data_IF_546105375472
#
_entry.id   IF_546105375472
#
_cell.length_a   1.000
_cell.length_b   1.000
_cell.length_c   1.000
_cell.angle_alpha   90.00
_cell.angle_beta   90.00
_cell.angle_gamma   90.00
#
_symmetry.space_group_name_H-M   'P 1'
#
loop_
_entity.id
_entity.type
_entity.pdbx_description
1 polymer ?
#
# COMPACT_ATOMS: atom_id res chain seq x y z
N UNK A 1 -43.54 -41.89 38.28
CA UNK A 1 -44.49 -40.92 38.95
C UNK A 1 -43.18 -40.17 39.25
N UNK A 2 -42.23 -39.64 39.80
CA UNK A 2 -41.22 -38.98 40.05
C UNK A 2 -41.03 -38.13 38.96
N UNK A 3 -40.51 -38.84 37.69
CA UNK A 3 -40.23 -37.83 36.36
C UNK A 3 -41.14 -36.67 35.97
N UNK A 4 -42.58 -37.56 35.85
CA UNK A 4 -43.77 -36.65 35.26
C UNK A 4 -44.39 -35.42 36.16
N UNK A 5 -43.71 -35.77 37.77
CA UNK A 5 -43.89 -34.76 38.73
C UNK A 5 -43.28 -33.58 38.08
N UNK A 6 -41.65 -33.67 38.51
CA UNK A 6 -40.61 -33.16 37.70
C UNK A 6 -40.38 -31.96 36.60
N UNK A 7 -41.18 -32.71 35.15
CA UNK A 7 -41.54 -32.36 34.10
C UNK A 7 -42.38 -31.22 34.25
N UNK A 8 -43.69 -31.67 35.27
CA UNK A 8 -44.94 -30.32 35.66
C UNK A 8 -43.93 -29.25 36.20
N UNK A 9 -43.57 -29.71 37.19
CA UNK A 9 -43.14 -28.63 37.81
C UNK A 9 -42.00 -27.83 36.97
N UNK A 10 -41.51 -27.85 36.17
CA UNK A 10 -40.63 -27.45 35.42
C UNK A 10 -41.20 -26.04 34.42
N UNK A 11 -42.59 -26.84 33.92
CA UNK A 11 -43.33 -26.60 33.02
C UNK A 11 -44.50 -25.24 33.86
N UNK A 12 -44.80 -25.19 34.74
CA UNK A 12 -45.01 -24.42 35.88
C UNK A 12 -44.61 -22.80 36.53
N UNK A 13 -43.01 -23.43 36.34
CA UNK A 13 -42.16 -22.13 36.90
C UNK A 13 -41.92 -21.57 35.48
N UNK A 14 -41.56 -22.26 34.28
CA UNK A 14 -41.70 -21.42 33.01
C UNK A 14 -42.64 -20.73 32.78
N UNK A 15 -44.33 -20.66 33.19
CA UNK A 15 -45.39 -20.37 32.93
C UNK A 15 -45.09 -19.22 33.69
N UNK A 16 -45.11 -19.26 35.25
CA UNK A 16 -45.23 -18.51 36.00
C UNK A 16 -44.01 -16.92 35.62
N UNK A 17 -42.85 -17.79 35.27
CA UNK A 17 -41.64 -16.42 34.78
C UNK A 17 -42.12 -15.56 33.35
N UNK A 18 -43.19 -16.53 32.48
CA UNK A 18 -43.72 -15.71 31.37
C UNK A 18 -44.67 -14.81 31.93
N UNK A 19 -45.19 -15.44 32.69
CA UNK A 19 -46.59 -14.27 33.10
C UNK A 19 -46.36 -13.11 34.02
N UNK A 20 -45.13 -13.24 35.04
CA UNK A 20 -44.56 -12.20 35.28
C UNK A 20 -43.62 -11.30 34.32
N UNK A 21 -43.02 -11.87 33.50
CA UNK A 21 -42.78 -10.70 32.21
C UNK A 21 -43.75 -9.79 31.55
N UNK A 22 -44.83 -10.75 31.32
CA UNK A 22 -46.16 -9.80 30.94
C UNK A 22 -46.65 -9.12 31.70
N UNK A 23 -46.99 -9.16 33.19
CA UNK A 23 -47.30 -8.36 33.83
C UNK A 23 -46.36 -7.39 34.75
N UNK A 24 -45.10 -7.38 34.27
CA UNK A 24 -44.11 -6.46 35.26
C UNK A 24 -43.14 -5.80 34.02
N UNK A 25 -42.94 -6.43 33.27
CA UNK A 25 -41.99 -6.46 32.23
C UNK A 25 -42.65 -5.23 31.45
N UNK A 26 -42.54 -3.80 32.04
CA UNK A 26 -42.72 -2.42 31.46
C UNK A 26 -41.66 -1.94 30.14
N UNK A 27 -42.37 -1.91 29.06
CA UNK A 27 -41.27 -1.18 28.02
C UNK A 27 -41.29 0.21 28.39
N UNK A 28 -40.08 0.43 28.20
CA UNK A 28 -39.49 2.21 28.54
C UNK A 28 -40.09 2.90 28.02
N UNK A 29 -41.15 3.90 27.90
CA UNK A 29 -42.01 4.94 27.59
C UNK A 29 -40.95 5.60 26.65
N UNK A 30 -40.73 6.13 25.44
CA UNK A 30 -40.32 6.81 24.90
C UNK A 30 -40.19 8.35 25.51
N UNK A 31 -39.71 9.01 26.29
CA UNK A 31 -39.30 10.11 26.68
C UNK A 31 -38.70 11.06 25.91
N UNK A 32 -40.06 11.53 24.55
CA UNK A 32 -38.84 12.61 23.55
C UNK A 32 -39.08 14.09 24.32
N UNK A 33 -37.67 14.02 25.04
CA UNK A 33 -37.50 15.43 25.51
C UNK A 33 -36.76 16.05 24.35
N UNK A 34 -37.83 16.93 23.34
CA UNK A 34 -36.53 17.95 23.10
C UNK A 34 -35.75 18.63 23.40
N UNK A 35 -34.53 17.93 23.72
CA UNK A 35 -33.63 19.30 24.09
C UNK A 35 -33.12 19.77 22.39
N UNK A 36 -33.10 20.27 21.89
CA UNK A 36 -32.59 20.92 20.96
C UNK A 36 -30.71 21.09 21.11
N UNK A 37 -29.84 20.71 20.52
CA UNK A 37 -28.77 20.83 20.52
C UNK A 37 -28.38 22.28 20.74
N UNK A 38 -28.00 23.75 21.56
CA UNK A 38 -27.52 24.52 21.17
C UNK A 38 -25.60 24.12 21.12
N UNK A 39 -25.47 24.14 19.81
CA UNK A 39 -23.93 23.63 19.11
C UNK A 39 -23.72 25.14 19.35
N UNK A 40 -22.85 25.23 20.80
CA UNK A 40 -22.11 26.70 21.07
C UNK A 40 -21.21 26.73 19.66
N UNK A 41 -21.27 27.00 18.98
CA UNK A 41 -20.45 27.21 17.14
C UNK A 41 -19.11 28.26 17.42
N UNK A 42 -18.77 28.26 18.33
CA UNK A 42 -17.54 28.80 18.99
C UNK A 42 -16.00 27.62 19.69
N UNK A 43 -16.06 26.49 19.75
CA UNK A 43 -14.36 25.65 19.34
C UNK A 43 -14.38 25.18 17.67
N UNK A 44 -14.52 26.21 16.90
CA UNK A 44 -13.76 26.21 15.67
C UNK A 44 -12.49 26.21 15.84
N UNK A 45 -11.62 25.11 16.74
CA UNK A 45 -10.03 24.76 16.78
C UNK A 45 -9.64 25.03 15.09
N UNK A 46 -8.87 26.17 15.13
CA UNK A 46 -7.91 26.31 14.09
C UNK A 46 -7.86 25.00 13.52
N UNK A 47 -8.35 24.24 12.21
CA UNK A 47 -7.74 23.62 11.84
C UNK A 47 -5.95 24.01 11.02
N UNK A 48 -4.94 23.69 11.67
CA UNK A 48 -3.77 24.13 11.61
C UNK A 48 -3.82 22.86 10.42
N UNK A 49 -4.40 23.95 8.94
CA UNK A 49 -4.17 23.33 7.87
C UNK A 49 -3.06 23.56 6.95
N UNK A 50 -2.06 21.84 7.56
CA UNK A 50 -0.87 21.50 6.82
C UNK A 50 -0.69 21.98 5.59
N UNK A 51 0.10 23.25 5.13
CA UNK A 51 0.58 23.55 3.49
C UNK A 51 1.77 22.86 3.04
N UNK A 52 1.95 22.58 1.96
CA UNK A 52 2.85 21.84 1.07
C UNK A 52 4.27 23.41 0.74
N UNK A 53 5.23 23.35 1.49
CA UNK A 53 6.62 24.35 0.84
C UNK A 53 6.95 24.10 -0.34
N UNK A 54 6.91 25.39 -1.20
CA UNK A 54 7.28 25.05 -2.67
C UNK A 54 8.46 24.91 -2.97
N UNK A 55 9.99 24.53 -1.41
CA UNK A 55 10.69 23.54 -1.91
C UNK A 55 10.70 22.80 -1.74
N UNK A 56 9.85 21.49 -1.26
CA UNK A 56 9.77 20.18 -1.32
C UNK A 56 9.42 19.50 -2.20
N UNK A 57 9.84 18.25 -2.29
CA UNK A 57 9.04 17.43 -3.55
C UNK A 57 7.72 17.30 -3.63
N UNK A 58 7.16 17.17 -2.64
CA UNK A 58 5.97 17.85 -2.78
C UNK A 58 4.77 18.65 -3.67
N UNK A 59 5.77 19.56 -3.75
CA UNK A 59 5.31 20.59 -4.90
C UNK A 59 5.31 20.11 -6.43
N UNK A 60 6.01 19.37 -6.58
CA UNK A 60 6.34 18.98 -7.78
C UNK A 60 4.95 18.34 -8.43
N UNK A 61 3.78 18.33 -7.57
CA UNK A 61 2.59 17.75 -8.19
C UNK A 61 1.86 19.27 -9.26
N UNK A 62 1.64 19.03 -10.09
CA UNK A 62 1.05 19.99 -10.94
C UNK A 62 1.98 20.70 -11.88
N UNK A 63 3.36 20.68 -11.57
CA UNK A 63 4.50 21.44 -12.04
C UNK A 63 4.94 20.87 -13.69
N UNK A 64 5.49 21.33 -14.56
CA UNK A 64 5.66 20.56 -15.66
C UNK A 64 6.80 20.13 -16.12
N UNK A 65 7.22 18.73 -16.74
CA UNK A 65 8.11 17.84 -16.90
C UNK A 65 9.89 18.99 -17.06
N UNK A 66 9.97 19.66 -17.81
CA UNK A 66 10.54 20.65 -17.53
C UNK A 66 11.01 21.09 -16.16
N UNK A 67 10.17 21.84 -15.30
CA UNK A 67 10.62 22.39 -13.86
C UNK A 67 10.95 21.10 -13.29
N UNK A 68 10.85 19.88 -13.63
CA UNK A 68 11.33 18.61 -12.87
C UNK A 68 13.04 18.08 -12.99
N UNK A 69 12.71 18.67 -15.03
CA UNK A 69 14.37 18.10 -15.00
C UNK A 69 15.41 19.10 -14.65
N UNK A 70 14.77 20.42 -14.42
CA UNK A 70 15.21 21.79 -14.24
C UNK A 70 16.32 21.29 -12.58
N UNK A 71 15.41 20.98 -12.20
CA UNK A 71 15.66 20.68 -10.24
C UNK A 71 16.08 19.33 -10.00
N UNK A 72 15.55 18.15 -10.79
CA UNK A 72 16.25 17.04 -10.08
C UNK A 72 17.40 16.23 -11.36
N UNK A 73 17.56 16.93 -12.79
CA UNK A 73 18.57 16.46 -13.86
C UNK A 73 17.64 15.35 -14.61
N UNK A 74 18.18 14.97 -15.04
CA UNK A 74 17.62 14.00 -16.39
C UNK A 74 17.12 12.71 -15.59
N UNK A 75 16.23 11.78 -15.58
CA UNK A 75 16.01 10.61 -14.71
C UNK A 75 16.98 9.58 -15.19
N UNK A 76 17.36 8.87 -14.61
CA UNK A 76 17.73 7.72 -14.75
C UNK A 76 17.33 6.63 -15.20
N UNK A 77 16.14 6.14 -15.69
CA UNK A 77 15.64 5.56 -15.93
C UNK A 77 13.70 5.99 -15.89
N UNK A 78 13.29 5.79 -17.43
CA UNK A 78 12.02 5.88 -18.19
C UNK A 78 11.05 4.94 -17.95
N UNK A 79 10.07 4.45 -16.73
CA UNK A 79 9.40 3.32 -16.60
C UNK A 79 8.16 3.53 -17.18
N UNK A 80 7.29 2.59 -17.93
CA UNK A 80 6.15 3.03 -17.56
C UNK A 80 5.15 2.73 -17.14
N UNK A 81 3.96 2.90 -16.80
CA UNK A 81 3.16 2.50 -15.43
C UNK A 81 1.52 1.83 -16.22
N UNK A 82 1.05 1.22 -15.46
CA UNK A 82 -0.38 0.94 -15.37
C UNK A 82 -1.40 1.99 -15.23
N UNK A 83 -1.35 3.43 -15.75
CA UNK A 83 -1.82 4.81 -14.99
C UNK A 83 -1.70 5.78 -16.13
N UNK A 84 -1.92 5.55 -17.16
CA UNK A 84 -1.31 6.36 -18.07
C UNK A 84 -0.14 7.54 -18.18
N UNK A 85 0.20 7.70 -16.48
CA UNK A 85 1.83 8.25 -16.77
C UNK A 85 3.23 7.22 -17.02
N UNK A 86 4.50 8.17 -16.96
CA UNK A 86 5.51 7.40 -16.84
C UNK A 86 6.26 7.81 -15.73
N UNK A 87 6.95 6.52 -15.33
CA UNK A 87 7.61 7.16 -14.33
C UNK A 87 9.22 7.57 -14.37
N UNK A 88 9.26 8.90 -14.03
CA UNK A 88 10.67 9.09 -13.95
C UNK A 88 11.50 8.89 -12.68
N UNK A 89 12.40 7.52 -12.86
CA UNK A 89 13.02 6.87 -11.78
C UNK A 89 14.92 7.68 -11.89
N UNK A 90 14.69 8.30 -10.48
CA UNK A 90 16.12 8.97 -9.70
C UNK A 90 16.70 8.33 -9.00
N UNK A 91 17.51 7.38 -9.30
CA UNK A 91 18.45 5.71 -8.83
C UNK A 91 19.61 6.86 -7.86
N UNK A 92 19.48 7.92 -7.34
CA UNK A 92 21.41 8.24 -6.88
C UNK A 92 21.61 7.67 -5.93
N UNK A 93 21.00 6.56 -5.18
CA UNK A 93 21.22 5.63 -4.41
C UNK A 93 20.32 5.23 -3.63
N UNK A 94 20.57 4.84 -2.45
CA UNK A 94 19.12 4.63 -1.18
C UNK A 94 19.21 5.92 -0.39
N UNK A 95 19.80 6.76 -0.48
CA UNK A 95 19.59 8.24 0.32
C UNK A 95 18.46 9.13 -0.45
N UNK A 96 18.50 8.91 -1.59
CA UNK A 96 18.18 9.59 -3.13
C UNK A 96 17.12 9.29 -3.71
N UNK A 97 16.32 8.28 -3.80
CA UNK A 97 15.67 7.58 -4.43
C UNK A 97 14.34 7.97 -4.65
N UNK A 98 13.80 8.84 -5.65
CA UNK A 98 12.47 9.39 -5.79
C UNK A 98 12.39 8.89 -7.66
N UNK A 99 10.89 8.64 -7.26
CA UNK A 99 10.21 8.48 -8.94
C UNK A 99 8.99 9.64 -9.34
N UNK A 100 8.94 10.00 -9.95
CA UNK A 100 7.82 10.84 -10.82
C UNK A 100 7.50 10.78 -11.59
N UNK A 101 6.05 10.71 -11.93
CA UNK A 101 5.30 10.29 -12.49
C UNK A 101 4.51 11.43 -13.29
N UNK A 102 5.02 11.43 -14.95
CA UNK A 102 4.66 12.23 -15.69
C UNK A 102 4.01 11.87 -16.51
N UNK A 103 2.75 12.72 -16.56
CA UNK A 103 1.43 12.84 -17.89
C UNK A 103 1.16 13.92 -18.64
N UNK A 104 1.28 14.14 -19.74
CA UNK A 104 1.41 15.25 -20.27
C UNK A 104 1.91 16.44 -20.11
N UNK A 105 3.39 16.12 -19.88
CA UNK A 105 4.29 16.82 -19.06
C UNK A 105 3.67 18.07 -18.15
N UNK A 106 2.89 16.98 -17.43
CA UNK A 106 2.60 17.54 -16.11
C UNK A 106 3.40 16.16 -15.10
N UNK A 107 3.73 16.39 -13.89
CA UNK A 107 3.73 15.60 -12.68
C UNK A 107 2.63 15.03 -11.68
N UNK A 108 1.78 14.10 -11.75
CA UNK A 108 0.36 14.06 -11.39
C UNK A 108 0.59 12.99 -10.04
N UNK A 109 2.32 11.99 -10.08
CA UNK A 109 2.21 11.09 -8.83
C UNK A 109 3.75 11.11 -8.56
N UNK A 110 4.10 11.40 -7.16
CA UNK A 110 5.46 10.78 -7.07
C UNK A 110 5.72 9.82 -5.91
N UNK A 111 6.59 9.06 -5.99
CA UNK A 111 7.10 8.20 -4.37
C UNK A 111 8.76 8.52 -4.27
N UNK A 112 8.70 7.96 -2.81
CA UNK A 112 9.91 9.17 -2.38
C UNK A 112 10.29 7.65 -1.18
N UNK A 113 11.77 7.49 -0.97
CA UNK A 113 11.35 6.25 0.20
C UNK A 113 13.41 7.06 0.43
N UNK A 114 13.83 7.91 0.16
CA UNK A 114 15.26 8.29 0.00
C UNK A 114 15.15 8.88 1.35
N UNK A 115 15.88 8.70 2.55
CA UNK A 115 15.67 9.63 3.88
C UNK A 115 16.58 11.02 4.01
N UNK A 116 17.49 11.44 2.58
CA UNK A 116 18.18 12.17 2.52
C UNK A 116 17.12 13.56 1.40
N UNK A 117 16.00 13.26 1.07
CA UNK A 117 15.32 14.11 0.24
C UNK A 117 14.06 15.20 0.66
N UNK A 118 13.85 16.19 0.35
CA UNK A 118 13.02 17.25 1.06
C UNK A 118 11.46 16.74 0.64
N UNK A 119 11.27 16.27 1.83
CA UNK A 119 9.66 15.99 1.60
C UNK A 119 8.55 16.45 2.30
N UNK A 120 9.25 17.78 2.86
CA UNK A 120 8.31 18.70 3.54
C UNK A 120 7.34 18.34 3.51
N UNK A 121 5.96 18.48 4.10
CA UNK A 121 5.86 19.10 6.01
C UNK A 121 6.51 17.81 6.75
N UNK A 122 6.82 16.50 5.59
CA UNK A 122 7.20 15.07 6.26
C UNK A 122 8.46 14.93 5.97
N UNK A 123 9.34 14.01 7.06
CA UNK A 123 10.61 13.53 6.59
C UNK A 123 10.51 11.92 6.52
N UNK A 124 10.61 11.19 5.82
CA UNK A 124 11.24 9.80 5.48
C UNK A 124 11.96 9.47 7.05
N UNK A 125 11.64 8.87 7.90
CA UNK A 125 12.03 7.97 9.04
C UNK A 125 12.03 9.07 10.50
N UNK A 126 10.66 9.90 10.31
CA UNK A 126 10.23 10.53 11.15
C UNK A 126 9.57 9.53 11.96
N UNK A 127 9.50 9.91 13.39
CA UNK A 127 7.99 8.82 14.38
C UNK A 127 6.95 8.95 13.91
N UNK A 128 6.79 7.57 13.78
CA UNK A 128 4.82 7.72 13.38
C UNK A 128 3.65 8.69 14.24
N UNK A 129 4.05 8.75 15.68
CA UNK A 129 3.22 9.20 15.87
C UNK A 129 3.39 10.78 15.64
N UNK A 130 4.56 11.32 15.55
CA UNK A 130 4.41 13.02 15.27
C UNK A 130 3.68 13.10 13.87
N UNK A 131 4.11 11.93 13.11
CA UNK A 131 3.03 12.72 11.61
C UNK A 131 1.61 12.41 12.03
N UNK A 132 1.30 11.17 13.06
CA UNK A 132 -0.20 11.10 13.43
C UNK A 132 -0.39 12.67 14.32
N UNK A 133 0.17 13.07 14.86
CA UNK A 133 0.19 14.14 16.07
C UNK A 133 0.08 15.45 14.75
N UNK A 134 0.44 15.90 13.56
CA UNK A 134 0.60 16.79 12.91
C UNK A 134 -0.39 16.74 11.41
N UNK A 135 -0.84 15.50 11.12
CA UNK A 135 -1.88 15.74 10.34
C UNK A 135 -3.41 15.27 10.34
N UNK A 136 -4.02 14.73 12.20
CA UNK A 136 -5.07 14.49 12.50
C UNK A 136 -5.58 13.22 11.74
N UNK A 137 -5.49 12.27 11.03
CA UNK A 137 -5.74 10.68 10.08
C UNK A 137 -7.23 11.05 10.80
N UNK A 138 -8.36 11.42 9.50
CA UNK A 138 -9.54 11.01 9.12
C UNK A 138 -9.93 9.17 8.69
N UNK A 139 -10.63 8.89 8.96
CA UNK A 139 -11.04 7.06 8.26
C UNK A 139 -10.94 7.12 6.65
N UNK A 140 -11.37 8.50 6.47
CA UNK A 140 -11.40 8.61 4.92
C UNK A 140 -11.05 10.34 4.50
N UNK A 141 -10.41 9.89 2.98
CA UNK A 141 -10.54 10.80 2.12
C UNK A 141 -11.48 11.84 1.20
N UNK A 142 -12.08 12.53 1.28
CA UNK A 142 -13.04 13.19 0.04
C UNK A 142 -12.21 13.70 -0.85
N UNK A 143 -12.60 13.03 -2.01
CA UNK A 143 -11.93 13.65 -3.49
C UNK A 143 -13.01 14.32 -4.47
N UNK A 144 -12.85 15.31 -5.11
CA UNK A 144 -13.68 16.04 -6.24
C UNK A 144 -13.08 16.14 -7.05
N UNK A 145 -13.67 15.46 -8.74
CA UNK A 145 -12.92 15.94 -9.38
C UNK A 145 -13.97 15.70 -10.98
N UNK A 146 -13.77 16.48 -12.12
CA UNK A 146 -15.13 16.92 -12.98
C UNK A 146 -16.47 17.07 -12.60
N UNK A 147 -17.10 17.31 -11.67
CA UNK A 147 -18.25 16.96 -10.69
C UNK A 147 -18.53 16.05 -10.21
N UNK A 148 -17.82 15.30 -10.23
CA UNK A 148 -18.03 13.83 -9.81
C UNK A 148 -17.02 14.09 -7.95
N UNK A 149 -18.36 12.96 -7.04
CA UNK A 149 -17.44 13.25 -5.71
C UNK A 149 -17.07 11.62 -5.20
N UNK A 150 -15.58 11.37 -5.03
CA UNK A 150 -15.20 9.85 -4.17
C UNK A 150 -15.10 10.06 -2.71
N UNK A 151 -15.29 9.16 -2.04
CA UNK A 151 -14.64 9.17 -0.70
C UNK A 151 -14.56 7.57 -0.71
N UNK A 152 -12.57 8.36 0.02
CA UNK A 152 -12.17 6.68 0.10
C UNK A 152 -11.65 6.29 1.58
N UNK A 153 -12.46 5.37 1.83
CA UNK A 153 -12.47 4.55 3.32
C UNK A 153 -11.56 4.27 3.14
N UNK A 154 -10.92 4.24 4.72
CA UNK A 154 -9.27 3.43 5.29
C UNK A 154 -10.30 2.17 6.20
N UNK A 155 -9.50 0.91 5.97
CA UNK A 155 -9.34 0.00 7.26
C UNK A 155 -8.88 0.64 8.66
N UNK A 156 -9.03 -0.24 9.85
CA UNK A 156 -7.84 0.29 10.45
C UNK A 156 -6.43 0.12 10.51
N UNK A 157 -6.12 -1.03 9.54
CA UNK A 157 -4.77 -1.03 8.94
C UNK A 157 -3.95 0.12 8.12
N UNK A 158 -5.11 0.23 7.34
CA UNK A 158 -4.60 1.30 6.39
C UNK A 158 -4.79 2.76 7.48
N UNK A 159 -5.64 3.01 8.39
CA UNK A 159 -5.45 4.22 8.87
C UNK A 159 -3.76 4.28 9.72
N UNK A 160 -3.38 3.01 10.20
CA UNK A 160 -2.21 3.09 10.47
C UNK A 160 -0.71 2.73 9.75
N UNK A 161 -1.20 2.23 8.89
CA UNK A 161 0.45 1.37 7.87
C UNK A 161 0.24 2.74 6.86
N UNK A 162 -0.86 2.53 6.27
CA UNK A 162 -0.93 3.81 4.87
C UNK A 162 -2.32 5.19 4.93
N UNK A 163 -1.85 5.95 5.82
CA UNK A 163 -3.08 6.71 5.55
C UNK A 163 -3.04 7.81 4.64
N UNK A 164 -3.86 7.84 3.62
CA UNK A 164 -3.85 9.82 2.57
C UNK A 164 -4.43 10.43 3.46
N UNK A 165 -3.25 11.60 3.48
CA UNK A 165 -3.97 13.19 3.81
C UNK A 165 -3.95 14.13 2.38
N UNK A 166 -4.80 14.80 2.89
CA UNK A 166 -5.15 16.09 1.21
C UNK A 166 -3.95 17.30 2.08
N UNK A 167 -3.79 17.58 1.99
CA UNK A 167 -2.62 18.68 1.43
C UNK A 167 -2.73 19.78 0.55
N UNK A 168 -3.90 20.33 0.20
CA UNK A 168 -4.31 21.78 -0.38
C UNK A 168 -4.79 21.29 -1.79
N UNK A 169 -4.22 20.73 -2.80
CA UNK A 169 -4.87 20.23 -3.79
C UNK A 169 -4.15 18.70 -4.66
N UNK A 170 -3.46 17.88 -3.05
CA UNK A 170 -2.40 17.14 -3.20
C UNK A 170 -3.17 16.08 -2.40
N UNK A 171 -3.14 14.96 -2.69
CA UNK A 171 -3.46 13.92 -1.57
C UNK A 171 -1.75 12.98 -1.36
N UNK A 172 -1.52 12.97 -0.13
CA UNK A 172 -0.31 12.18 0.29
C UNK A 172 -0.28 11.12 1.04
N UNK A 173 -0.35 9.42 0.78
CA UNK A 173 -0.40 8.91 0.96
C UNK A 173 0.84 8.57 2.13
N UNK A 174 0.92 8.22 3.00
CA UNK A 174 1.92 8.51 3.91
C UNK A 174 2.12 6.48 4.53
N UNK A 175 3.56 6.05 3.58
CA UNK A 175 3.83 4.24 4.54
C UNK A 175 4.32 4.75 5.80
N UNK A 176 3.74 3.75 6.86
CA UNK A 176 4.43 4.01 7.69
C UNK A 176 5.48 2.19 8.28
N UNK A 177 6.28 2.27 8.40
CA UNK A 177 6.73 0.89 8.67
C UNK A 177 6.54 1.11 10.30
N UNK A 178 5.02 -0.02 10.34
CA UNK A 178 4.36 -1.08 12.06
C UNK A 178 5.47 -1.46 12.58
N UNK A 179 6.76 -2.10 12.56
CA UNK A 179 7.60 -2.52 13.08
C UNK A 179 8.11 -1.53 14.05
N UNK A 180 9.06 -0.74 12.75
CA UNK A 180 10.11 0.40 13.42
C UNK A 180 9.32 1.75 13.65
N UNK A 181 7.64 1.74 13.84
CA UNK A 181 6.78 2.69 14.06
C UNK A 181 7.46 4.55 13.28
N UNK A 182 7.82 4.12 12.09
CA UNK A 182 8.77 5.42 10.98
C UNK A 182 7.84 5.84 9.94
N UNK A 183 7.94 6.71 9.68
CA UNK A 183 7.29 6.83 8.24
C UNK A 183 8.38 6.34 7.30
N UNK A 184 7.87 5.28 6.67
CA UNK A 184 8.81 4.35 5.62
C UNK A 184 9.39 5.08 3.92
N UNK A 185 7.97 5.63 3.71
CA UNK A 185 8.34 5.91 2.31
C UNK A 185 6.76 6.80 2.51
N UNK A 186 6.81 8.13 1.19
CA UNK A 186 5.79 9.16 0.67
C UNK A 186 5.33 8.64 -1.00
N UNK A 187 3.76 8.71 -0.89
CA UNK A 187 3.50 8.68 -2.46
C UNK A 187 2.31 9.96 -2.33
N UNK A 188 2.75 10.72 -3.28
CA UNK A 188 1.44 11.88 -3.09
C UNK A 188 1.16 11.98 -4.81
N UNK A 189 -0.26 12.07 -4.99
CA UNK A 189 -1.55 12.03 -6.36
C UNK A 189 -1.97 13.40 -6.17
N UNK A 190 -2.27 13.50 -7.72
CA UNK A 190 -3.28 14.82 -8.15
C UNK A 190 -4.20 14.11 -7.99
N UNK A 191 -5.59 14.79 -8.01
CA UNK A 191 -6.68 14.13 -7.49
C UNK A 191 -7.22 12.85 -8.86
N UNK A 192 -7.34 12.85 -10.22
CA UNK A 192 -7.28 12.07 -10.87
C UNK A 192 -6.24 11.09 -11.06
N UNK A 193 -4.98 11.32 -10.76
CA UNK A 193 -4.38 9.77 -10.38
C UNK A 193 -4.81 8.79 -9.39
N UNK A 194 -4.82 9.24 -8.25
CA UNK A 194 -5.43 8.75 -6.85
C UNK A 194 -6.84 8.21 -7.19
N UNK A 195 -7.81 8.67 -8.09
CA UNK A 195 -9.08 7.94 -8.30
C UNK A 195 -8.91 6.49 -9.49
N UNK A 196 -8.07 7.00 -10.46
CA UNK A 196 -7.32 6.14 -11.30
C UNK A 196 -6.61 4.90 -10.66
N UNK A 197 -5.75 4.90 -9.79
CA UNK A 197 -5.11 3.59 -8.65
C UNK A 197 -6.06 3.26 -7.98
N UNK A 198 -7.35 4.14 -7.24
CA UNK A 198 -7.81 3.35 -5.80
C UNK A 198 -7.43 2.34 -5.32
N UNK A 199 -6.20 3.04 -4.10
CA UNK A 199 -5.33 2.50 -3.27
C UNK A 199 -6.04 1.74 -2.32
N UNK A 200 -7.69 2.67 -2.22
CA UNK A 200 -8.77 2.01 -1.06
C UNK A 200 -10.39 1.84 -1.75
N UNK A 201 -10.93 1.42 -0.78
CA UNK A 201 -12.07 1.24 -1.19
C UNK A 201 -12.85 2.64 -1.54
N UNK A 202 -13.89 2.26 -2.36
CA UNK A 202 -13.89 3.83 -2.74
C UNK A 202 -15.63 3.84 -2.96
N UNK A 203 -16.76 5.14 -2.23
CA UNK A 203 -17.56 5.04 -2.85
C UNK A 203 -18.02 6.66 -3.74
N UNK A 204 -18.73 6.29 -4.77
CA UNK A 204 -18.68 7.71 -5.72
C UNK A 204 -20.11 8.29 -5.89
N UNK A 205 -20.16 9.33 -6.37
CA UNK A 205 -21.30 9.80 -6.82
C UNK A 205 -21.30 10.90 -8.19
N UNK A 206 -21.79 10.27 -9.49
CA UNK A 206 -21.30 10.88 -10.79
C UNK A 206 -20.43 9.43 -11.58
N UNK A 207 -19.53 10.08 -12.45
CA UNK A 207 -18.57 8.95 -12.84
C UNK A 207 -17.31 8.60 -12.40
N UNK A 208 -16.37 7.32 -12.73
CA UNK A 208 -15.45 6.87 -12.18
C UNK A 208 -14.83 7.10 -13.25
N UNK A 209 -13.54 7.59 -13.38
CA UNK A 209 -12.78 7.73 -14.45
C UNK A 209 -11.82 6.90 -14.31
N UNK A 210 -11.49 5.91 -15.20
CA UNK A 210 -10.61 4.76 -15.21
C UNK A 210 -9.34 5.07 -16.27
N UNK A 211 -7.82 4.02 -15.73
CA UNK A 211 -6.72 4.00 -16.57
C UNK A 211 -7.23 4.24 -18.13
N UNK A 212 -6.35 4.38 -19.18
CA UNK A 212 -6.07 3.93 -20.58
C UNK A 212 -6.29 2.04 -21.09
N UNK A 213 -7.08 1.44 -21.59
CA UNK A 213 -6.94 0.18 -21.87
C UNK A 213 -5.53 -0.46 -21.84
N UNK A 214 -5.02 -1.40 -22.00
CA UNK A 214 -3.25 -1.59 -22.02
C UNK A 214 -3.27 -3.05 -23.30
N UNK A 215 -2.40 -3.11 -23.97
CA UNK A 215 -2.22 -4.11 -24.76
C UNK A 215 -0.96 -4.98 -24.19
N UNK A 216 -1.49 -6.16 -24.63
CA UNK A 216 -0.58 -7.09 -24.06
C UNK A 216 1.29 -6.37 -23.83
N UNK A 217 1.58 -6.44 -24.99
CA UNK A 217 2.81 -5.73 -25.32
C UNK A 217 3.52 -3.96 -24.44
N UNK A 218 2.06 -3.58 -23.64
CA UNK A 218 2.22 -2.24 -22.72
C UNK A 218 2.62 -3.11 -21.57
N UNK A 219 1.54 -4.53 -21.13
CA UNK A 219 2.03 -4.77 -19.84
C UNK A 219 3.16 -5.33 -19.63
N UNK A 220 3.95 -6.31 -20.66
CA UNK A 220 4.97 -6.20 -20.62
C UNK A 220 5.75 -5.58 -20.37
N UNK A 221 6.06 -4.41 -20.66
CA UNK A 221 6.68 -3.15 -20.32
C UNK A 221 6.72 -2.77 -19.29
N UNK A 222 5.41 -2.35 -18.67
CA UNK A 222 5.11 -2.48 -17.56
C UNK A 222 5.41 -3.07 -16.65
N UNK A 223 5.28 -4.69 -16.44
CA UNK A 223 5.92 -5.82 -16.02
C UNK A 223 7.18 -5.45 -15.48
N UNK A 224 8.43 -5.22 -16.54
CA UNK A 224 9.30 -5.32 -16.53
C UNK A 224 9.93 -3.87 -15.79
N UNK A 225 9.36 -3.09 -16.39
CA UNK A 225 9.38 -1.45 -15.41
C UNK A 225 9.13 -1.87 -13.37
N UNK A 226 8.11 -2.18 -13.12
CA UNK A 226 7.55 -3.18 -11.78
C UNK A 226 9.11 -3.76 -11.13
N UNK A 227 9.42 -5.02 -12.35
CA UNK A 227 10.88 -5.70 -11.91
C UNK A 227 11.93 -5.02 -11.15
N UNK A 228 12.48 -4.01 -12.01
CA UNK A 228 13.43 -2.85 -11.82
C UNK A 228 12.78 -2.26 -10.65
N UNK A 229 11.69 -1.61 -9.99
CA UNK A 229 11.22 -0.83 -9.64
C UNK A 229 11.37 -1.26 -8.04
N UNK A 230 11.05 -2.82 -7.99
CA UNK A 230 10.79 -3.53 -7.12
C UNK A 230 12.43 -3.75 -6.29
N UNK A 231 12.89 -4.50 -7.27
CA UNK A 231 14.63 -4.43 -7.24
C UNK A 231 14.95 -3.20 -6.25
N UNK A 232 15.43 -2.23 -6.92
CA UNK A 232 15.79 -0.82 -6.45
C UNK A 232 15.28 -0.57 -5.21
N UNK A 233 14.08 -0.45 -4.70
CA UNK A 233 13.37 -0.46 -3.75
C UNK A 233 13.95 -1.53 -2.41
N UNK A 234 14.33 -2.79 -2.89
CA UNK A 234 14.65 -3.21 -1.71
C UNK A 234 15.50 -2.98 -1.16
N UNK A 235 16.49 -2.97 -2.12
CA UNK A 235 18.29 -2.64 -1.86
C UNK A 235 18.04 -0.74 -1.31
N UNK A 236 17.18 -0.14 -1.73
CA UNK A 236 16.74 1.02 -0.44
C UNK A 236 17.12 0.93 0.65
N UNK A 237 15.12 -0.08 0.74
CA UNK A 237 15.55 -0.59 2.30
C UNK A 237 16.74 -1.03 2.96
N UNK A 238 16.59 -2.64 2.50
CA UNK A 238 18.05 -2.91 2.83
C UNK A 238 19.42 -1.97 3.36
N UNK A 239 19.93 -1.00 2.48
CA UNK A 239 20.64 0.21 3.00
C UNK A 239 20.38 0.48 3.91
N UNK A 240 19.16 0.66 4.22
CA UNK A 240 18.39 1.96 5.29
C UNK A 240 18.78 0.78 6.57
N UNK A 241 18.23 0.00 6.64
CA UNK A 241 18.72 -1.03 7.54
C UNK A 241 20.16 -1.36 7.58
N UNK A 242 21.27 -0.70 7.29
CA UNK A 242 22.84 -1.11 7.29
C UNK A 242 23.24 -2.50 6.67
N UNK A 243 22.09 -3.33 5.94
CA UNK A 243 22.48 -4.35 5.17
C UNK A 243 22.63 -3.86 4.07
N UNK A 244 23.98 -5.21 3.51
CA UNK A 244 24.87 -4.68 2.12
C UNK A 244 23.50 -5.30 1.01
N UNK A 245 23.44 -4.70 -0.21
CA UNK A 245 22.55 -4.27 -1.73
C UNK A 245 22.42 -6.06 -1.96
N UNK A 246 21.58 -6.44 -2.55
CA UNK A 246 21.51 -7.43 -3.74
C UNK A 246 21.70 -7.23 -4.73
N UNK A 247 22.65 -8.44 -5.22
CA UNK A 247 22.33 -8.35 -6.46
C UNK A 247 21.48 -8.61 -7.53
N UNK A 248 21.49 -8.36 -8.40
CA UNK A 248 20.40 -9.00 -9.82
C UNK A 248 21.24 -10.27 -10.05
N UNK A 249 19.74 -11.05 -10.39
CA UNK A 249 20.47 -12.38 -10.66
C UNK A 249 19.04 -12.76 -12.09
N UNK A 250 19.35 -13.06 -12.88
CA UNK A 250 18.49 -12.86 -14.27
C UNK A 250 17.83 -14.18 -13.88
N UNK A 251 18.51 -15.42 -13.70
CA UNK A 251 18.05 -16.76 -13.96
C UNK A 251 16.71 -16.92 -12.64
N UNK A 252 17.07 -16.19 -11.38
CA UNK A 252 16.13 -15.98 -10.74
C UNK A 252 15.35 -15.20 -10.47
N UNK A 253 15.33 -14.14 -11.42
CA UNK A 253 14.35 -13.57 -11.99
C UNK A 253 13.24 -14.01 -12.86
N UNK A 254 13.90 -14.70 -13.54
CA UNK A 254 13.22 -15.88 -14.87
C UNK A 254 12.14 -16.91 -13.72
N UNK A 255 12.79 -17.54 -12.73
CA UNK A 255 12.18 -18.53 -12.11
C UNK A 255 10.86 -17.57 -11.51
N UNK A 256 11.12 -16.47 -10.75
CA UNK A 256 10.38 -15.61 -10.26
C UNK A 256 9.15 -15.36 -10.91
N UNK A 257 8.95 -14.77 -12.40
CA UNK A 257 8.43 -14.52 -13.47
C UNK A 257 7.72 -15.86 -13.86
N UNK A 258 8.36 -17.03 -13.99
CA UNK A 258 7.22 -18.18 -13.81
C UNK A 258 6.59 -18.50 -13.21
N UNK A 259 6.58 -18.39 -11.83
CA UNK A 259 5.89 -18.39 -10.39
C UNK A 259 4.52 -17.38 -10.26
N UNK A 260 4.71 -16.15 -10.91
CA UNK A 260 4.11 -14.93 -11.08
C UNK A 260 3.04 -15.20 -12.34
N UNK A 261 3.36 -15.67 -13.18
CA UNK A 261 2.19 -16.31 -14.07
C UNK A 261 1.73 -17.85 -13.70
N UNK A 262 2.32 -18.79 -13.21
CA UNK A 262 1.49 -19.80 -13.06
C UNK A 262 0.32 -19.43 -11.83
N UNK A 263 1.32 -18.96 -10.87
CA UNK A 263 -0.25 -18.26 -10.30
C UNK A 263 -1.50 -17.65 -10.80
N UNK A 264 -1.39 -16.43 -11.80
CA UNK A 264 -2.56 -16.55 -12.53
C UNK A 264 -2.95 -16.64 -13.63
N UNK A 265 -2.46 -17.79 -14.35
CA UNK A 265 -2.50 -18.87 -15.34
C UNK A 265 -3.66 -19.84 -14.60
N UNK A 266 -3.58 -19.86 -13.35
CA UNK A 266 -4.25 -21.74 -12.25
C UNK A 266 -4.85 -21.05 -11.61
N UNK A 267 -4.79 -19.06 -11.67
CA UNK A 267 -6.17 -18.73 -10.63
C UNK A 267 -5.87 -18.92 -8.99
N UNK A 268 -4.25 -18.99 -8.68
CA UNK A 268 -4.11 -19.50 -7.36
C UNK A 268 -3.08 -18.58 -6.58
N UNK A 269 -2.76 -18.39 -5.44
CA UNK A 269 -2.09 -17.55 -4.57
C UNK A 269 -1.17 -18.23 -3.55
N UNK A 270 0.00 -18.78 -3.99
CA UNK A 270 0.94 -19.74 -2.77
C UNK A 270 2.42 -20.19 -2.70
N UNK A 271 3.42 -20.18 -2.15
CA UNK A 271 4.30 -20.20 -2.50
C UNK A 271 4.93 -21.95 -3.40
N UNK A 272 4.31 -22.83 -2.83
CA UNK A 272 3.89 -24.05 -3.88
C UNK A 272 3.24 -23.72 -5.23
N UNK A 273 4.00 -24.20 -5.97
CA UNK A 273 3.06 -24.22 -7.54
C UNK A 273 2.26 -25.75 -7.18
N UNK A 274 1.45 -25.77 -7.77
CA UNK A 274 0.44 -27.34 -8.21
C UNK A 274 1.46 -27.75 -9.60
N UNK A 275 2.32 -27.23 -10.08
CA UNK A 275 2.72 -28.10 -11.21
C UNK A 275 4.52 -27.99 -11.41
N UNK A 276 4.74 -26.92 -10.94
CA UNK A 276 6.41 -26.97 -10.74
C UNK A 276 7.13 -26.48 -9.40
N UNK A 277 6.04 -27.14 -8.22
CA UNK A 277 6.57 -27.47 -6.45
C UNK A 277 6.88 -26.24 -6.26
N UNK A 278 8.29 -26.58 -5.00
CA UNK A 278 8.45 -25.51 -3.79
C UNK A 278 8.82 -24.51 -4.62
N UNK A 279 9.87 -23.37 -4.37
CA UNK A 279 10.62 -22.43 -4.39
C UNK A 279 12.35 -23.26 -4.75
N UNK A 280 12.40 -24.39 -3.83
CA UNK A 280 13.73 -24.94 -4.32
C UNK A 280 13.24 -25.95 -5.70
N UNK A 281 12.33 -26.68 -6.01
CA UNK A 281 12.22 -27.65 -7.07
C UNK A 281 12.19 -26.37 -8.52
N UNK A 282 11.45 -25.37 -8.18
CA UNK A 282 11.56 -24.00 -8.96
C UNK A 282 12.76 -23.75 -9.34
N UNK A 283 13.98 -23.31 -8.63
CA UNK A 283 15.26 -23.04 -8.55
C UNK A 283 16.30 -23.60 -9.32
N UNK A 284 15.88 -25.27 -8.98
CA UNK A 284 16.59 -26.12 -9.38
C UNK A 284 16.61 -27.06 -10.96
N UNK A 285 14.82 -26.32 -11.20
CA UNK A 285 14.24 -26.79 -12.76
C UNK A 285 15.22 -25.61 -13.33
N UNK A 286 15.28 -24.15 -13.08
CA UNK A 286 15.93 -23.02 -13.01
C UNK A 286 17.48 -23.22 -13.26
N UNK A 287 18.17 -24.28 -13.23
CA UNK A 287 19.69 -24.50 -12.89
C UNK A 287 20.34 -23.33 -12.33
N UNK A 288 19.39 -22.95 -10.88
CA UNK A 288 19.90 -21.68 -10.28
C UNK A 288 20.56 -22.65 -9.28
N UNK A 289 21.75 -22.44 -8.90
CA UNK A 289 22.96 -22.79 -7.86
C UNK A 289 22.54 -21.72 -6.60
N UNK A 290 22.10 -22.11 -5.17
CA UNK A 290 21.61 -21.47 -3.93
C UNK A 290 22.20 -22.51 -2.52
N UNK A 291 22.82 -21.57 -1.54
CA UNK A 291 22.96 -22.26 -0.12
C UNK A 291 21.53 -22.41 0.32
N UNK A 292 20.88 -21.12 0.18
CA UNK A 292 19.64 -20.75 1.00
C UNK A 292 18.55 -19.88 -0.08
N UNK A 293 17.82 -19.98 0.40
CA UNK A 293 15.89 -19.34 -0.67
C UNK A 293 15.57 -18.92 0.20
N UNK A 294 14.73 -17.78 -0.20
CA UNK A 294 13.70 -16.81 0.01
C UNK A 294 12.56 -16.89 -1.06
N UNK A 295 11.22 -16.45 -0.50
CA UNK A 295 10.24 -15.81 -1.60
C UNK A 295 9.03 -14.87 -0.91
N UNK A 296 9.22 -13.87 -1.26
CA UNK A 296 7.86 -12.81 -0.95
C UNK A 296 6.97 -13.22 -2.59
N UNK A 297 5.50 -13.41 -2.02
CA UNK A 297 4.91 -12.96 -3.31
C UNK A 297 3.45 -12.24 -2.81
N UNK A 298 3.34 -11.53 -3.53
CA UNK A 298 2.29 -10.45 -3.58
C UNK A 298 1.12 -10.07 -4.81
N UNK A 299 -0.22 -9.86 -4.44
CA UNK A 299 -1.03 -9.98 -5.38
C UNK A 299 -2.43 -8.81 -5.01
N UNK A 300 -2.64 -8.29 -6.34
CA UNK A 300 -3.41 -6.98 -6.45
C UNK A 300 -3.61 -5.85 -5.67
N UNK A 301 -1.53 -5.82 -5.37
CA UNK A 301 -1.16 -4.41 -5.08
C UNK A 301 -1.04 -3.37 -6.99
N UNK A 302 -1.49 -2.06 -6.40
CA UNK A 302 -1.61 -0.97 -7.35
C UNK A 302 -0.36 -0.91 -8.43
N UNK A 303 1.00 -1.41 -7.48
CA UNK A 303 1.85 -1.50 -8.66
C UNK A 303 3.30 -1.79 -7.21
N UNK A 304 4.64 -2.01 -7.88
CA UNK A 304 6.02 -2.53 -7.44
C UNK A 304 6.31 -2.06 -6.44
N UNK A 305 6.03 -0.46 -6.31
CA UNK A 305 6.28 0.11 -4.69
C UNK A 305 5.50 -0.13 -3.83
N UNK A 306 4.35 -0.18 -3.88
CA UNK A 306 3.25 -0.57 -3.22
C UNK A 306 3.20 -2.08 -2.48
N UNK A 307 3.85 -2.84 -3.20
CA UNK A 307 3.96 -4.17 -2.92
C UNK A 307 4.87 -4.27 -1.92
N UNK A 308 6.29 -3.73 -2.35
CA UNK A 308 7.16 -3.67 -1.50
C UNK A 308 6.81 -2.67 0.16
N UNK A 309 6.19 -1.96 0.16
CA UNK A 309 5.73 -1.18 1.40
C UNK A 309 4.78 -2.42 1.85
N UNK A 310 4.00 -3.15 1.35
CA UNK A 310 3.14 -4.43 1.99
C UNK A 310 4.09 -5.82 2.60
N UNK A 311 5.36 -5.91 2.12
CA UNK A 311 6.37 -7.15 2.69
C UNK A 311 6.53 -6.62 3.33
N UNK A 312 7.40 -5.01 3.46
CA UNK A 312 7.81 -4.09 4.82
C UNK A 312 7.11 -4.45 5.87
N UNK A 313 5.56 -4.43 5.68
CA UNK A 313 4.78 -4.16 6.43
C UNK A 313 4.10 -5.76 7.22
N UNK A 314 4.48 -6.80 6.91
CA UNK A 314 4.35 -8.39 6.73
C UNK A 314 5.69 -9.28 7.81
N UNK A 315 5.10 -9.73 8.80
CA UNK A 315 6.52 -10.16 9.60
C UNK A 315 7.23 -11.29 8.81
N UNK A 316 6.80 -12.08 8.41
CA UNK A 316 7.30 -13.20 7.54
C UNK A 316 8.17 -12.76 6.25
N UNK A 317 7.48 -11.64 5.47
CA UNK A 317 7.43 -11.06 4.44
C UNK A 317 9.17 -10.41 4.55
N UNK A 318 9.17 -9.62 5.92
CA UNK A 318 10.02 -8.62 6.12
C UNK A 318 11.32 -9.37 6.47
N UNK A 319 10.99 -10.79 7.07
CA UNK A 319 12.68 -11.57 6.83
C UNK A 319 13.19 -12.12 6.13
N UNK A 320 12.26 -11.83 5.06
CA UNK A 320 13.14 -12.27 3.77
C UNK A 320 13.66 -11.35 3.10
N UNK A 321 12.76 -10.02 3.01
CA UNK A 321 13.63 -8.70 2.39
C UNK A 321 15.09 -8.20 3.46
N UNK A 322 14.92 -8.41 5.08
CA UNK A 322 15.93 -8.01 5.68
C UNK A 322 16.95 -9.28 5.95
N UNK A 323 16.91 -10.32 5.22
CA UNK A 323 17.61 -11.26 5.46
C UNK A 323 18.95 -10.74 5.09
N UNK A 324 20.25 -10.87 6.09
CA UNK A 324 21.60 -10.36 6.16
C UNK A 324 22.50 -11.43 5.26
N UNK A 325 21.96 -12.71 4.95
CA UNK A 325 22.70 -13.79 4.58
C UNK A 325 22.16 -13.45 2.62
N UNK A 326 21.01 -13.62 2.32
CA UNK A 326 20.67 -13.29 0.89
C UNK A 326 21.81 -12.30 0.55
N UNK A 327 22.32 -12.63 -1.04
CA UNK A 327 23.62 -11.91 -1.83
C UNK A 327 22.69 -11.46 -3.33
N UNK A 328 21.50 -12.53 -3.71
CA UNK A 328 20.70 -11.93 -4.79
C UNK A 328 19.29 -11.52 -4.43
N UNK A 329 19.25 -11.34 -5.72
CA UNK A 329 17.73 -11.09 -6.10
C UNK A 329 17.19 -11.43 -7.38
N UNK A 330 16.04 -11.78 -7.75
CA UNK A 330 15.37 -11.86 -8.77
C UNK A 330 13.91 -11.63 -8.69
N UNK A 331 13.34 -10.95 -9.52
CA UNK A 331 12.09 -10.09 -9.16
C UNK A 331 11.22 -10.77 -11.09
N UNK A 332 10.19 -11.34 -10.28
CA UNK A 332 8.70 -11.47 -11.59
C UNK A 332 7.38 -10.99 -10.99
N UNK A 333 7.58 -10.36 -12.46
CA UNK A 333 5.80 -9.69 -12.26
C UNK A 333 4.99 -9.91 -13.72
N UNK A 334 3.88 -10.55 -13.33
CA UNK A 334 2.88 -10.89 -14.42
C UNK A 334 1.81 -10.09 -13.79
N UNK A 335 2.04 -9.20 -14.38
CA UNK A 335 0.21 -7.99 -14.40
C UNK A 335 0.33 -7.61 -13.09
N UNK A 336 -0.30 -8.26 -11.98
CA UNK A 336 -0.99 -8.16 -10.50
C UNK A 336 0.31 -9.07 -9.71
N UNK A 337 0.71 -10.09 -10.39
CA UNK A 337 0.89 -10.90 -9.93
C UNK A 337 3.01 -10.69 -9.44
N UNK A 338 3.59 -10.90 -8.11
CA UNK A 338 4.29 -10.35 -8.17
C UNK A 338 5.42 -11.34 -7.23
N UNK A 339 6.28 -11.54 -7.59
CA UNK A 339 7.45 -12.51 -7.05
C UNK A 339 8.98 -11.94 -6.74
N UNK A 340 9.41 -12.03 -5.47
CA UNK A 340 10.35 -11.67 -4.78
C UNK A 340 11.15 -13.21 -4.81
N UNK A 341 12.39 -13.39 -5.54
CA UNK A 341 12.96 -14.59 -4.77
C UNK A 341 14.74 -14.27 -4.57
N UNK A 342 14.94 -14.33 -3.41
CA UNK A 342 16.22 -14.07 -3.24
C UNK A 342 17.15 -15.83 -2.85
N UNK A 343 18.36 -15.50 -2.95
CA UNK A 343 19.06 -16.94 -2.72
C UNK A 343 20.38 -15.96 -2.07
N UNK A 344 21.70 -16.74 -1.62
CA UNK A 344 22.46 -16.95 -1.47
C UNK A 344 23.32 -17.79 -2.16
N UNK A 345 23.83 -17.07 -2.82
CA UNK A 345 24.14 -18.08 -4.22
C UNK A 345 25.75 -18.82 -3.52
N UNK A 346 25.80 -19.87 -3.81
CA UNK A 346 26.85 -20.93 -3.44
C UNK A 346 27.78 -20.18 -4.06
N UNK A 347 29.51 -19.72 -2.92
CA UNK A 347 30.59 -19.91 -3.71
C UNK A 347 31.14 -21.22 -3.76
N UNK A 348 31.99 -21.27 -5.07
CA UNK A 348 32.70 -22.53 -5.30
C UNK A 348 34.15 -22.50 -4.07
#
# INVERSE_FOLDING_TARGET
>A
MKNIFRAFLILLIVAASYALFIQYGSTPEKIVKEDKPQVSNNDAKKENKLNIPSSGLLSFIGESAETVEKKLGKPDRIDPSAYDYEWWVYNKGAKQYVQIGILNDKAVTLFVTGDKVNTAPFTIGQPARDVFKKTQIAPHVNVKYDGSSYRFEFSEEDMNTRPTVKLENVYVQLYMDKFEGTLSSIRAFDAATLIKQRPYEVVYRGSLIEPKALTESDWQKIEKANEKQIFDLTNVIRSRHGLSQLEWDEAVAKVAYGHSSDMKEHRYFSHVSKTEGTLKDRLEKGNVNFEQAGENIALNYVDGPAAVEGWLNSEGHRKALLNADYTHLGVGVDEKYYTQNFIKQWNE
#
